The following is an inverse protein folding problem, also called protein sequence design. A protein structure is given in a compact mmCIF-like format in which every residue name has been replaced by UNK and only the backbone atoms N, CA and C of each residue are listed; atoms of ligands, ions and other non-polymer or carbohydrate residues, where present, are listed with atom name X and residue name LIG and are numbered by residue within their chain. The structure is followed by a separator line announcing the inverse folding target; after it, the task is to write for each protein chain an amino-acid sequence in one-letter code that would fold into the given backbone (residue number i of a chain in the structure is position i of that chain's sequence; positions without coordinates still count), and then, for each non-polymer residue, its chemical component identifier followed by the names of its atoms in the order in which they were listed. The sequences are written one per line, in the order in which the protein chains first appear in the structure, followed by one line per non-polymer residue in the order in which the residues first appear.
data_IF_751751180433
#
_entry.id   IF_751751180433
#
_cell.length_a   1.000
_cell.length_b   1.000
_cell.length_c   1.000
_cell.angle_alpha   90.00
_cell.angle_beta   90.00
_cell.angle_gamma   90.00
#
_symmetry.space_group_name_H-M   'P 1'
#
loop_
_entity.id
_entity.type
_entity.pdbx_description
1 polymer ?
#
# COMPACT_ATOMS: atom_id res chain seq x y z
N UNK A 1 28.36 -11.99 -19.91
CA UNK A 1 27.16 -11.77 -20.76
C UNK A 1 26.38 -12.48 -21.64
N UNK A 2 27.11 -13.90 -22.11
CA UNK A 2 26.62 -15.03 -22.47
C UNK A 2 25.88 -15.61 -22.15
N UNK A 3 26.11 -15.95 -20.89
CA UNK A 3 25.52 -17.37 -20.12
C UNK A 3 24.00 -16.95 -19.69
N UNK A 4 23.51 -15.82 -19.95
CA UNK A 4 21.62 -15.80 -20.17
C UNK A 4 21.32 -15.51 -21.10
N UNK A 5 21.87 -15.54 -22.64
CA UNK A 5 21.34 -16.05 -23.66
C UNK A 5 21.69 -17.25 -24.51
N UNK A 6 22.45 -18.15 -23.07
CA UNK A 6 22.19 -19.73 -23.53
C UNK A 6 20.91 -20.54 -22.65
N UNK A 7 20.86 -19.73 -21.13
CA UNK A 7 19.86 -20.10 -20.63
C UNK A 7 18.40 -19.68 -21.21
N UNK A 8 18.65 -18.31 -21.92
CA UNK A 8 16.78 -17.89 -21.98
C UNK A 8 16.92 -18.80 -23.49
N UNK A 9 17.58 -19.18 -24.22
CA UNK A 9 17.68 -19.59 -25.69
C UNK A 9 16.88 -21.75 -24.91
N UNK A 10 17.36 -22.31 -24.18
CA UNK A 10 16.84 -23.05 -23.31
C UNK A 10 15.47 -23.54 -23.10
N UNK A 11 15.12 -21.98 -21.79
CA UNK A 11 13.66 -22.37 -21.57
C UNK A 11 12.95 -21.86 -23.09
N UNK A 12 13.42 -21.11 -23.90
CA UNK A 12 12.17 -21.15 -25.33
C UNK A 12 12.52 -21.78 -26.18
N UNK A 13 13.15 -22.73 -26.29
CA UNK A 13 13.05 -23.80 -26.70
C UNK A 13 12.42 -24.93 -26.20
N UNK A 14 12.75 -25.21 -24.59
CA UNK A 14 11.11 -26.21 -23.99
C UNK A 14 9.97 -25.56 -23.78
N UNK A 15 9.33 -24.61 -23.84
CA UNK A 15 7.89 -23.87 -24.07
C UNK A 15 7.74 -24.04 -25.09
N UNK A 16 8.72 -23.63 -26.50
CA UNK A 16 7.88 -24.33 -27.64
C UNK A 16 7.81 -25.43 -28.09
N UNK A 17 8.77 -26.52 -27.44
CA UNK A 17 8.51 -27.97 -27.70
C UNK A 17 7.37 -28.00 -26.57
N UNK A 18 7.04 -27.59 -26.06
CA UNK A 18 5.21 -27.58 -25.17
C UNK A 18 4.32 -27.37 -25.91
N UNK A 19 4.48 -26.24 -26.61
CA UNK A 19 3.86 -25.37 -27.37
C UNK A 19 3.17 -26.62 -28.18
N UNK A 20 4.26 -27.00 -29.23
CA UNK A 20 4.24 -27.86 -30.35
C UNK A 20 3.86 -29.58 -30.05
N UNK A 21 4.04 -30.09 -28.96
CA UNK A 21 3.71 -30.99 -28.23
C UNK A 21 2.33 -30.67 -27.74
N UNK A 22 1.80 -29.75 -27.73
CA UNK A 22 0.34 -29.95 -27.11
C UNK A 22 -0.23 -28.58 -28.05
N UNK A 23 -0.46 -28.27 -29.32
CA UNK A 23 -1.11 -27.79 -30.23
C UNK A 23 -0.81 -29.18 -31.64
N UNK A 24 0.42 -29.59 -31.30
CA UNK A 24 0.26 -30.79 -32.02
C UNK A 24 -0.39 -31.89 -31.97
N UNK A 25 -0.57 -32.35 -30.71
CA UNK A 25 -1.48 -33.20 -30.56
C UNK A 25 -2.94 -33.35 -30.97
N UNK A 26 -3.44 -32.22 -30.78
CA UNK A 26 -4.70 -31.41 -31.28
C UNK A 26 -4.58 -30.81 -32.62
N UNK A 27 -3.61 -30.79 -33.39
CA UNK A 27 -3.45 -30.63 -34.83
C UNK A 27 -4.33 -31.98 -35.51
N UNK A 28 -3.75 -33.20 -34.68
CA UNK A 28 -3.68 -34.26 -35.75
C UNK A 28 -5.08 -35.03 -35.52
N UNK A 29 -5.80 -34.75 -34.03
CA UNK A 29 -6.97 -34.78 -33.88
C UNK A 29 -7.62 -33.93 -34.50
N UNK A 30 -8.78 -33.88 -35.34
CA UNK A 30 -9.45 -32.96 -35.79
C UNK A 30 -9.85 -31.73 -34.97
N UNK A 31 -9.10 -30.71 -34.75
CA UNK A 31 -9.86 -29.64 -34.17
C UNK A 31 -11.08 -29.69 -33.71
N UNK A 32 -11.36 -30.27 -32.47
CA UNK A 32 -12.79 -29.92 -32.32
C UNK A 32 -13.40 -28.39 -32.85
N UNK A 33 -13.52 -28.46 -33.95
CA UNK A 33 -14.33 -26.86 -34.52
C UNK A 33 -16.08 -27.09 -34.08
N UNK A 34 -16.61 -28.17 -33.56
CA UNK A 34 -17.90 -28.40 -32.84
C UNK A 34 -17.75 -27.38 -31.20
N UNK A 35 -15.89 -27.54 -30.64
CA UNK A 35 -15.76 -26.75 -29.56
C UNK A 35 -15.30 -24.97 -29.65
N UNK A 36 -15.72 -25.04 -30.63
CA UNK A 36 -15.67 -23.14 -31.12
C UNK A 36 -17.10 -22.74 -30.92
N UNK A 37 -17.47 -22.82 -29.52
CA UNK A 37 -18.87 -22.21 -29.43
C UNK A 37 -19.35 -21.13 -30.17
N UNK A 38 -19.47 -20.82 -31.01
CA UNK A 38 -20.50 -20.01 -32.32
C UNK A 38 -21.37 -19.00 -31.60
N UNK A 39 -20.98 -18.26 -30.48
CA UNK A 39 -21.52 -17.66 -29.68
C UNK A 39 -22.48 -16.83 -30.97
N UNK A 40 -24.19 -16.83 -30.94
CA UNK A 40 -24.75 -16.24 -31.33
C UNK A 40 -24.58 -14.24 -31.68
N UNK A 41 -25.10 -13.67 -32.81
CA UNK A 41 -25.41 -12.28 -32.98
C UNK A 41 -26.08 -11.69 -31.50
N UNK A 42 -25.26 -11.28 -30.40
CA UNK A 42 -25.67 -10.83 -29.38
C UNK A 42 -25.13 -11.46 -28.05
N UNK A 43 -24.29 -12.50 -28.24
CA UNK A 43 -23.53 -13.30 -26.97
C UNK A 43 -22.71 -12.19 -26.79
N UNK A 44 -22.39 -12.01 -25.20
CA UNK A 44 -22.03 -11.06 -24.30
C UNK A 44 -20.97 -11.65 -23.02
N UNK A 45 -19.83 -12.32 -23.04
CA UNK A 45 -18.93 -12.73 -22.45
C UNK A 45 -18.83 -12.25 -20.80
N UNK A 46 -19.02 -10.73 -20.91
CA UNK A 46 -18.84 -9.87 -19.77
C UNK A 46 -20.42 -10.52 -19.14
N UNK A 47 -21.65 -10.70 -19.53
CA UNK A 47 -22.78 -10.77 -18.97
C UNK A 47 -22.89 -12.02 -18.08
N UNK A 48 -22.01 -13.00 -19.06
CA UNK A 48 -22.16 -14.53 -18.45
C UNK A 48 -21.41 -14.72 -17.24
N UNK A 49 -20.26 -13.74 -17.21
CA UNK A 49 -19.13 -13.82 -16.26
C UNK A 49 -20.16 -13.21 -15.38
N UNK A 50 -20.46 -11.61 -15.65
CA UNK A 50 -21.48 -11.12 -14.23
C UNK A 50 -22.39 -11.98 -13.90
N UNK A 51 -23.58 -13.08 -14.37
CA UNK A 51 -24.28 -13.80 -14.24
C UNK A 51 -24.04 -14.80 -13.20
N UNK A 52 -22.43 -15.52 -13.55
CA UNK A 52 -21.53 -16.29 -12.50
C UNK A 52 -21.42 -15.66 -11.17
N UNK A 53 -21.04 -14.62 -11.14
CA UNK A 53 -20.33 -14.09 -9.78
C UNK A 53 -21.47 -13.50 -9.11
N UNK A 54 -22.57 -12.88 -9.67
CA UNK A 54 -24.03 -12.59 -9.15
C UNK A 54 -24.43 -12.95 -8.51
N UNK A 55 -25.30 -14.38 -9.16
CA UNK A 55 -26.33 -15.34 -8.73
C UNK A 55 -25.69 -16.72 -8.14
N UNK A 56 -24.55 -17.43 -9.04
CA UNK A 56 -23.85 -18.73 -8.15
C UNK A 56 -22.47 -18.34 -7.39
N UNK A 57 -22.05 -17.32 -7.40
CA UNK A 57 -20.36 -17.27 -6.48
C UNK A 57 -20.69 -15.52 -5.70
N UNK A 58 -22.12 -15.46 -5.34
CA UNK A 58 -22.06 -14.69 -4.56
C UNK A 58 -20.98 -14.23 -3.19
N UNK A 59 -21.03 -15.02 -2.81
CA UNK A 59 -20.52 -15.52 -1.33
C UNK A 59 -18.85 -15.22 -1.27
N UNK A 60 -18.13 -15.92 -2.46
CA UNK A 60 -16.98 -15.85 -2.95
C UNK A 60 -16.08 -14.30 -3.35
N UNK A 61 -17.53 -13.86 -4.15
CA UNK A 61 -17.45 -12.20 -4.10
C UNK A 61 -17.33 -11.64 -3.24
N UNK A 62 -18.33 -11.82 -2.40
CA UNK A 62 -18.46 -10.60 -0.90
C UNK A 62 -17.15 -11.11 -0.26
N UNK A 63 -16.07 -12.32 -0.03
CA UNK A 63 -15.66 -12.94 0.87
C UNK A 63 -14.31 -11.87 0.07
N UNK A 64 -14.06 -11.79 -1.39
CA UNK A 64 -12.97 -10.90 -2.01
C UNK A 64 -13.15 -9.54 -1.98
N UNK A 65 -14.52 -8.71 -1.28
CA UNK A 65 -14.52 -7.41 -1.17
C UNK A 65 -14.05 -7.24 0.40
N UNK A 66 -13.78 -8.28 1.03
CA UNK A 66 -13.86 -8.26 2.41
C UNK A 66 -12.24 -8.25 2.66
N UNK A 67 -11.86 -9.09 1.71
CA UNK A 67 -10.36 -9.19 2.01
C UNK A 67 -9.84 -7.76 1.47
N UNK A 68 -10.31 -7.59 -0.36
CA UNK A 68 -9.75 -5.99 -0.66
C UNK A 68 -10.30 -4.95 0.65
N UNK A 69 -10.88 -4.86 1.01
CA UNK A 69 -11.18 -3.73 2.38
C UNK A 69 -10.36 -4.10 3.45
N UNK A 70 -9.72 -5.17 4.17
CA UNK A 70 -8.61 -5.34 5.01
C UNK A 70 -7.35 -5.35 4.52
N UNK A 71 -6.98 -5.39 3.23
CA UNK A 71 -5.69 -5.17 2.61
C UNK A 71 -5.55 -3.69 1.73
N UNK A 72 -6.24 -2.99 2.23
CA UNK A 72 -6.44 -1.50 2.25
C UNK A 72 -6.17 -0.95 3.15
N UNK A 73 -6.96 -1.51 4.35
CA UNK A 73 -6.26 -0.89 5.57
C UNK A 73 -5.04 -1.43 5.92
N UNK A 74 -4.70 -2.76 5.56
CA UNK A 74 -3.18 -2.60 6.31
C UNK A 74 -2.19 -2.08 5.34
N UNK A 75 -2.53 -1.86 4.04
CA UNK A 75 -1.28 -0.77 3.31
C UNK A 75 -1.11 0.39 3.84
N UNK A 76 -2.27 0.96 4.39
CA UNK A 76 -2.43 2.18 5.13
C UNK A 76 -1.91 2.19 6.53
N UNK A 77 -2.08 1.17 6.94
CA UNK A 77 -1.12 1.10 8.64
C UNK A 77 0.17 0.81 8.56
N UNK A 78 1.04 -0.09 7.68
CA UNK A 78 2.08 -0.24 7.07
C UNK A 78 2.67 0.68 6.40
N UNK A 79 2.42 1.51 5.89
CA UNK A 79 3.17 3.08 5.54
C UNK A 79 2.85 3.90 6.39
N UNK A 80 2.01 4.20 7.41
CA UNK A 80 1.66 5.29 8.28
C UNK A 80 2.73 5.12 9.51
N UNK A 81 3.90 5.37 9.19
CA UNK A 81 4.68 5.88 9.49
C UNK A 81 5.27 6.85 10.50
N UNK A 82 4.90 6.97 12.56
CA UNK A 82 5.13 7.92 13.16
C UNK A 82 6.76 7.92 13.47
N UNK A 83 7.17 9.40 12.56
CA UNK A 83 8.64 9.93 12.80
C UNK A 83 8.54 9.72 14.38
N UNK A 84 10.43 9.14 14.74
CA UNK A 84 10.36 9.29 16.16
C UNK A 84 11.18 10.95 16.48
N UNK A 85 10.91 11.70 15.21
CA UNK A 85 11.73 13.22 15.96
C UNK A 85 10.40 13.98 15.97
N UNK A 86 9.02 13.53 16.37
CA UNK A 86 8.14 15.28 16.59
C UNK A 86 8.06 14.68 18.31
N UNK A 87 8.09 15.53 18.78
CA UNK A 87 7.98 16.28 20.06
C UNK A 87 6.35 15.98 20.48
N UNK A 88 6.20 15.62 21.06
CA UNK A 88 4.45 15.04 20.84
C UNK A 88 4.33 15.69 22.83
N UNK A 89 3.65 17.20 22.76
CA UNK A 89 3.20 17.47 23.87
C UNK A 89 1.71 17.46 23.92
N UNK A 90 1.58 16.72 25.14
CA UNK A 90 0.43 16.79 25.92
C UNK A 90 -0.50 17.83 25.76
N UNK A 91 -1.48 18.38 25.24
CA UNK A 91 -2.39 19.63 25.68
C UNK A 91 -2.65 19.65 27.17
N UNK A 92 -3.08 18.49 27.86
CA UNK A 92 -3.69 18.52 28.65
C UNK A 92 -2.68 19.23 30.10
N UNK A 93 -1.32 18.20 29.93
CA UNK A 93 -0.14 18.94 30.52
C UNK A 93 0.21 20.76 30.72
N UNK A 94 -0.16 20.93 29.10
CA UNK A 94 -0.15 22.76 28.97
C UNK A 94 -0.78 23.02 29.46
N UNK A 95 -2.11 22.73 29.85
CA UNK A 95 -3.47 23.48 30.41
C UNK A 95 -3.15 22.93 31.87
N UNK A 96 -2.78 22.81 32.64
CA UNK A 96 -3.08 22.05 33.90
C UNK A 96 -1.67 22.69 34.30
N UNK A 97 -0.73 23.44 33.73
CA UNK A 97 0.25 24.49 34.85
C UNK A 97 0.07 25.33 35.24
N UNK A 98 0.67 25.12 36.43
CA UNK A 98 0.09 26.37 37.98
C UNK A 98 1.27 27.36 37.50
N UNK A 99 1.26 28.90 37.70
CA UNK A 99 2.07 29.78 37.33
C UNK A 99 3.22 29.94 38.27
N UNK A 100 2.71 29.47 39.65
CA UNK A 100 3.67 29.57 40.80
C UNK A 100 4.81 28.69 40.55
N UNK A 101 4.60 27.42 39.83
CA UNK A 101 5.81 26.00 40.06
C UNK A 101 6.20 26.42 38.96
N UNK A 102 6.08 26.39 37.74
CA UNK A 102 6.45 25.90 36.04
C UNK A 102 6.81 27.43 35.30
N UNK A 103 6.63 28.84 35.55
CA UNK A 103 6.50 29.44 34.60
C UNK A 103 7.75 30.84 35.32
N UNK A 104 8.03 31.01 36.63
CA UNK A 104 8.74 32.25 37.13
C UNK A 104 9.35 31.65 37.98
N UNK A 105 10.62 32.21 37.87
CA UNK A 105 12.25 32.15 38.96
C UNK A 105 12.39 33.71 39.54
N UNK A 106 12.01 33.61 40.86
CA UNK A 106 12.42 34.81 41.54
C UNK A 106 13.85 35.03 41.59
N UNK A 107 14.43 35.99 40.99
CA UNK A 107 16.11 35.55 40.95
C UNK A 107 16.17 36.91 41.58
N UNK A 108 16.91 36.52 42.84
CA UNK A 108 17.07 38.27 44.03
C UNK A 108 18.50 38.46 43.37
N UNK A 109 18.42 39.85 42.76
CA UNK A 109 19.75 40.17 42.79
C UNK A 109 20.00 41.53 43.56
N UNK A 110 21.14 42.11 44.32
CA UNK A 110 22.05 42.60 45.42
C UNK A 110 21.64 44.09 44.11
N UNK A 111 21.00 45.28 45.37
CA UNK A 111 20.51 46.49 44.94
C UNK A 111 22.11 47.19 44.16
N UNK A 112 22.54 47.58 43.04
CA UNK A 112 23.51 48.38 42.59
C UNK A 112 23.26 49.49 43.30
N UNK A 113 24.37 49.64 43.84
CA UNK A 113 24.88 51.21 44.62
C UNK A 113 24.91 52.38 43.16
N UNK A 114 23.61 53.30 43.44
CA UNK A 114 23.93 54.26 42.57
C UNK A 114 25.41 54.89 42.65
N UNK A 115 25.34 55.19 41.19
CA UNK A 115 27.04 55.44 40.80
C UNK A 115 26.48 57.15 41.28
N UNK A 116 26.92 58.09 42.35
CA UNK A 116 27.50 59.31 42.60
C UNK A 116 27.71 59.61 41.25
N UNK A 117 27.53 60.42 40.49
CA UNK A 117 28.01 61.20 39.17
C UNK A 117 27.92 62.65 40.07
N UNK A 118 28.76 62.50 40.57
CA UNK A 118 29.56 64.38 41.71
C UNK A 118 29.77 64.59 40.36
N UNK A 119 28.98 65.77 40.21
CA UNK A 119 29.64 67.04 39.20
C UNK A 119 30.54 68.05 39.57
N UNK A 120 31.17 68.29 38.36
CA UNK A 120 32.49 68.96 38.37
C UNK A 120 32.48 70.12 40.02
N UNK A 121 33.71 69.75 40.60
CA UNK A 121 34.51 70.87 40.57
C UNK A 121 35.62 70.46 41.97
#
# INVERSE_FOLDING_TARGET
MSLYTKTGLFVALLMALEMVMLFGSKLHDSLPQDDLIRHEQGYSNVREVAESIYIQYVLPFELASVILLVAIVAAILLTLRKRKDYKHVDPESQVHVKADKNRMRIVKMKAEKGNEIGGEQ
#
